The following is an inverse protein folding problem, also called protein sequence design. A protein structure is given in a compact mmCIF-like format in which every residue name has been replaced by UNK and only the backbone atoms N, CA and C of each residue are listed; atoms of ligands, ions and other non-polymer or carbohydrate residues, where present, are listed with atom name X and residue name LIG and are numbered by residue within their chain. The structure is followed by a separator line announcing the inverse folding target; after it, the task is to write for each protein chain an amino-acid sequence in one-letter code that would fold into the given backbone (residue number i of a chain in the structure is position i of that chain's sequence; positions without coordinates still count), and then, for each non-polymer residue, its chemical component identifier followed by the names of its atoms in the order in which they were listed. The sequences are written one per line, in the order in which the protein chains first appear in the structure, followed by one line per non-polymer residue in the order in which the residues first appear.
data_IF_600805582869
#
_entry.id   IF_600805582869
#
_cell.length_a   1.000
_cell.length_b   1.000
_cell.length_c   1.000
_cell.angle_alpha   90.00
_cell.angle_beta   90.00
_cell.angle_gamma   90.00
#
_symmetry.space_group_name_H-M   'P 1'
#
loop_
_entity.id
_entity.type
_entity.pdbx_description
1 polymer ?
#
# COMPACT_ATOMS: atom_id res chain seq x y z
N UNK A 1 -11.14 14.15 7.77
CA UNK A 1 -10.89 13.37 8.32
C UNK A 1 -11.09 12.77 9.90
N UNK A 2 -11.40 11.85 10.55
CA UNK A 2 -11.60 11.75 11.22
C UNK A 2 -10.71 10.46 12.49
N UNK A 3 -10.17 11.20 13.49
CA UNK A 3 -9.39 10.13 14.49
C UNK A 3 -10.26 9.29 15.06
N UNK A 4 -10.49 7.80 14.75
CA UNK A 4 -10.87 6.92 15.68
C UNK A 4 -10.46 6.15 16.57
N UNK A 5 -10.82 5.32 17.45
CA UNK A 5 -10.33 4.39 18.11
C UNK A 5 -10.49 2.70 17.28
N UNK A 6 -9.79 1.69 17.47
CA UNK A 6 -9.73 0.32 16.67
C UNK A 6 -11.50 -0.08 17.45
N UNK A 7 -12.05 0.26 17.97
CA UNK A 7 -13.38 -0.25 18.45
C UNK A 7 -14.44 0.51 17.46
N UNK A 8 -14.00 2.08 17.38
CA UNK A 8 -14.94 2.42 15.91
C UNK A 8 -14.50 2.54 14.71
N UNK A 9 -13.77 1.80 14.64
CA UNK A 9 -12.89 1.94 13.01
C UNK A 9 -13.68 0.32 13.06
N UNK A 10 -13.74 -0.82 14.11
CA UNK A 10 -14.65 -2.44 13.47
C UNK A 10 -16.07 -1.88 13.77
N UNK A 11 -16.52 -0.46 14.12
CA UNK A 11 -17.92 -0.53 13.60
C UNK A 11 -18.10 -0.15 12.16
N UNK A 12 -17.22 1.12 11.89
CA UNK A 12 -17.07 1.59 10.27
C UNK A 12 -17.26 0.43 9.19
N UNK A 13 -16.47 -0.86 9.63
CA UNK A 13 -16.30 -1.91 9.10
C UNK A 13 -17.47 -2.78 8.77
N UNK A 14 -18.98 -2.08 9.67
CA UNK A 14 -19.65 -3.05 9.42
C UNK A 14 -20.85 -2.97 8.66
N UNK A 15 -20.90 -0.97 7.68
CA UNK A 15 -21.34 -0.72 7.08
C UNK A 15 -20.74 -0.81 5.65
N UNK A 16 -19.36 -1.02 5.06
CA UNK A 16 -19.26 -1.58 3.90
C UNK A 16 -19.63 -2.99 3.51
N UNK A 17 -19.13 -2.34 1.98
CA UNK A 17 -19.86 -4.23 1.02
C UNK A 17 -19.92 -4.72 1.32
N UNK A 18 -20.55 -6.75 1.16
CA UNK A 18 -20.19 -7.71 1.08
C UNK A 18 -19.20 -7.53 0.31
N UNK A 19 -17.87 -8.10 0.29
CA UNK A 19 -17.03 -8.83 -0.25
C UNK A 19 -16.25 -8.02 -0.95
N UNK A 20 -15.89 -6.69 -0.64
CA UNK A 20 -14.94 -5.75 -1.07
C UNK A 20 -13.93 -5.69 -1.80
N UNK A 21 -13.66 -4.43 -2.49
CA UNK A 21 -12.33 -4.56 -3.24
C UNK A 21 -11.91 -3.44 -2.35
N UNK A 22 -10.70 -4.01 -1.70
CA UNK A 22 -9.78 -3.28 -0.56
C UNK A 22 -8.67 -3.08 -1.49
N UNK A 23 -8.24 -2.13 -1.78
CA UNK A 23 -6.44 -1.75 -2.11
C UNK A 23 -5.80 -0.81 -1.01
N UNK A 24 -4.84 -1.71 -0.54
CA UNK A 24 -3.83 -0.95 0.56
C UNK A 24 -2.37 -0.74 0.38
N UNK A 25 -1.62 0.06 0.81
CA UNK A 25 -0.53 0.79 0.20
C UNK A 25 0.20 -0.55 0.29
N UNK A 26 1.18 -0.74 -0.91
CA UNK A 26 1.53 -2.27 -0.85
C UNK A 26 3.66 -2.05 -0.58
N UNK A 27 4.26 -2.31 -0.87
CA UNK A 27 5.81 -3.10 -0.78
C UNK A 27 5.93 -2.75 1.40
N UNK A 28 6.68 -1.96 1.31
CA UNK A 28 7.44 -1.79 2.94
C UNK A 28 6.22 -0.69 3.46
N UNK A 29 5.80 -0.39 2.66
CA UNK A 29 4.41 0.66 3.68
C UNK A 29 3.31 0.03 3.82
N UNK A 30 3.15 -1.01 3.63
CA UNK A 30 2.14 -2.01 4.06
C UNK A 30 1.49 -1.54 5.86
N UNK A 31 0.16 -0.79 5.76
CA UNK A 31 -0.29 -0.03 7.24
C UNK A 31 -0.63 -1.53 7.72
N UNK A 32 0.34 -2.65 8.58
CA UNK A 32 0.11 -3.49 9.10
C UNK A 32 -1.51 -3.95 10.21
N UNK A 33 -1.01 -2.74 11.11
CA UNK A 33 -2.37 -3.21 12.17
C UNK A 33 -3.35 -2.25 11.68
N UNK A 34 -3.65 -1.69 11.02
CA UNK A 34 -4.64 -1.33 10.21
C UNK A 34 -5.29 -2.86 9.16
N UNK A 35 -4.62 -3.30 8.39
CA UNK A 35 -4.70 -4.27 7.60
C UNK A 35 -5.24 -5.22 8.79
N UNK A 36 -4.20 -5.50 9.54
CA UNK A 36 -4.64 -6.75 10.68
C UNK A 36 -6.01 -6.53 11.17
N UNK A 37 -6.38 -5.38 12.11
CA UNK A 37 -7.63 -5.11 12.52
C UNK A 37 -9.06 -5.21 11.47
N UNK A 38 -8.79 -4.66 9.85
CA UNK A 38 -9.47 -4.50 8.50
C UNK A 38 -9.91 -6.49 8.51
N UNK A 39 -8.50 -7.19 8.76
CA UNK A 39 -8.96 -8.60 8.29
C UNK A 39 -9.83 -9.33 9.63
N UNK A 40 -9.78 -9.06 10.90
CA UNK A 40 -10.09 -9.59 11.89
C UNK A 40 -11.72 -9.13 11.63
N UNK A 41 -12.07 -8.11 11.49
CA UNK A 41 -13.73 -7.48 11.21
C UNK A 41 -14.46 -7.84 9.61
N UNK A 42 -13.57 -8.24 8.79
CA UNK A 42 -14.12 -8.30 7.57
C UNK A 42 -13.95 -9.59 6.85
N UNK A 43 -14.97 -10.93 6.98
CA UNK A 43 -14.51 -11.82 6.60
C UNK A 43 -14.33 -12.48 5.25
N UNK A 44 -14.68 -11.74 4.37
CA UNK A 44 -14.03 -11.95 2.88
C UNK A 44 -13.93 -10.52 1.99
N UNK A 45 -13.45 -10.30 1.22
CA UNK A 45 -12.83 -9.06 0.66
C UNK A 45 -11.20 -9.59 -0.63
N UNK A 46 -11.47 -8.54 -1.45
CA UNK A 46 -10.83 -9.11 -2.51
C UNK A 46 -9.29 -7.31 -2.20
N UNK A 47 -8.36 -8.48 -1.90
CA UNK A 47 -6.85 -7.71 -1.38
C UNK A 47 -6.17 -7.39 -2.63
N UNK A 48 -6.07 -5.87 -3.35
CA UNK A 48 -5.52 -5.33 -4.33
C UNK A 48 -4.15 -4.85 -3.70
N UNK A 49 -3.15 -5.33 -4.18
CA UNK A 49 -1.96 -4.34 -3.61
C UNK A 49 -0.92 -4.74 -4.61
N UNK A 50 0.13 -4.08 -4.64
CA UNK A 50 1.19 -3.81 -5.45
C UNK A 50 2.56 -4.02 -4.89
N UNK A 51 3.36 -5.50 -5.04
CA UNK A 51 4.56 -5.78 -4.55
C UNK A 51 4.47 -6.42 -3.28
N UNK A 52 3.28 -6.92 -2.86
CA UNK A 52 2.80 -7.37 -1.22
C UNK A 52 3.84 -8.24 -0.76
N UNK A 53 4.53 -7.66 0.38
CA UNK A 53 5.38 -8.52 1.25
C UNK A 53 4.78 -9.77 2.21
N UNK A 54 5.39 -10.37 2.40
CA UNK A 54 4.97 -11.80 3.10
C UNK A 54 4.50 -10.83 4.52
N UNK A 55 3.42 -12.11 5.47
CA UNK A 55 2.80 -11.19 6.38
C UNK A 55 1.78 -10.15 6.55
N UNK A 56 0.99 -10.70 5.24
CA UNK A 56 -0.41 -10.27 4.63
C UNK A 56 -1.37 -11.15 5.05
N UNK A 57 -2.51 -11.12 5.15
CA UNK A 57 -3.92 -11.99 5.37
C UNK A 57 -3.74 -13.25 4.49
N UNK A 58 -3.68 -14.09 5.06
CA UNK A 58 -3.29 -15.55 4.29
C UNK A 58 -4.73 -16.73 4.69
N UNK A 59 -6.05 -16.37 4.21
CA UNK A 59 -6.96 -17.34 4.76
C UNK A 59 -8.35 -17.23 3.47
N UNK A 60 -8.66 -18.49 3.82
CA UNK A 60 -10.15 -17.96 3.06
C UNK A 60 -11.28 -17.19 3.09
N UNK A 61 -11.61 -16.83 2.10
CA UNK A 61 -12.10 -15.39 2.30
C UNK A 61 -11.45 -14.35 1.96
N UNK A 62 -10.18 -14.34 1.76
CA UNK A 62 -9.07 -13.67 1.45
C UNK A 62 -8.76 -13.91 -0.55
N UNK A 63 -8.94 -12.94 -1.10
CA UNK A 63 -8.74 -13.22 -2.64
C UNK A 63 -7.64 -11.88 -3.51
N UNK A 64 -6.75 -12.58 -3.18
CA UNK A 64 -5.65 -11.79 -4.04
C UNK A 64 -5.93 -10.78 -5.48
N UNK A 65 -5.14 -9.57 -5.39
CA UNK A 65 -5.96 -9.31 -6.76
C UNK A 65 -4.20 -8.14 -7.24
N UNK A 66 -3.80 -8.58 -8.17
CA UNK A 66 -2.31 -7.65 -8.35
C UNK A 66 -1.85 -7.56 -9.88
N UNK A 67 -1.06 -6.41 -10.14
CA UNK A 67 -0.55 -6.53 -11.61
C UNK A 67 0.86 -6.15 -11.23
N UNK A 68 1.53 -6.49 -10.28
CA UNK A 68 2.81 -6.86 -9.60
C UNK A 68 2.98 -7.47 -8.66
N UNK A 69 3.28 -8.62 -8.73
CA UNK A 69 3.54 -9.88 -8.03
C UNK A 69 4.51 -9.59 -6.59
N UNK A 70 4.00 -9.58 -5.72
CA UNK A 70 5.28 -9.50 -4.48
C UNK A 70 5.59 -11.08 -3.68
N UNK A 71 6.10 -11.12 -2.80
CA UNK A 71 6.37 -12.16 -2.17
C UNK A 71 5.57 -12.98 -1.39
N UNK A 72 4.66 -12.04 -0.66
CA UNK A 72 2.90 -12.33 -0.22
C UNK A 72 2.14 -13.15 -0.69
N UNK A 73 1.69 -12.91 -2.45
CA UNK A 73 1.02 -13.13 -2.77
C UNK A 73 1.93 -14.74 -3.95
N UNK A 74 3.07 -14.72 -4.16
CA UNK A 74 3.12 -15.48 -5.13
C UNK A 74 3.07 -16.76 -5.00
N UNK A 75 2.66 -17.49 -4.33
CA UNK A 75 2.27 -19.16 -4.76
C UNK A 75 1.41 -19.02 -4.19
N UNK A 76 0.25 -18.19 -4.01
CA UNK A 76 -0.95 -18.50 -3.36
C UNK A 76 -1.95 -18.98 -4.54
N UNK A 77 -2.36 -20.02 -4.42
CA UNK A 77 -3.93 -20.39 -5.22
C UNK A 77 -4.99 -19.88 -5.44
N UNK A 78 -5.30 -18.65 -4.83
CA UNK A 78 -6.29 -17.61 -4.33
C UNK A 78 -5.63 -16.05 -5.30
N UNK A 79 -3.93 -16.38 -5.60
CA UNK A 79 -4.15 -15.01 -6.42
C UNK A 79 -4.58 -14.91 -8.13
N UNK A 80 -5.30 -13.72 -8.38
CA UNK A 80 -5.64 -13.14 -9.69
C UNK A 80 -4.75 -11.81 -9.79
N UNK A 81 -4.45 -12.40 -10.95
CA UNK A 81 -2.87 -11.69 -11.50
C UNK A 81 -3.72 -10.85 -12.96
N UNK A 82 -3.42 -9.80 -12.94
CA UNK A 82 -4.03 -8.57 -13.55
C UNK A 82 -2.37 -8.31 -15.13
N UNK A 83 -2.25 -8.83 -15.56
CA UNK A 83 -1.27 -8.89 -16.55
C UNK A 83 -1.05 -7.57 -17.52
N UNK A 84 -0.56 -6.37 -17.00
CA UNK A 84 -0.35 -5.23 -17.26
C UNK A 84 0.78 -4.19 -17.16
N UNK A 85 1.03 -3.05 -17.73
CA UNK A 85 1.94 -2.25 -17.32
C UNK A 85 1.89 -1.40 -16.70
N UNK A 86 2.66 -0.99 -15.68
CA UNK A 86 2.32 -0.13 -14.26
C UNK A 86 2.30 1.22 -14.58
N UNK A 87 2.01 1.65 -15.87
CA UNK A 87 2.05 2.75 -16.90
C UNK A 87 0.24 2.76 -16.90
N UNK A 88 -0.29 1.59 -16.96
CA UNK A 88 -1.68 1.42 -17.48
C UNK A 88 -2.69 1.21 -15.83
N UNK A 89 -2.08 0.97 -14.79
CA UNK A 89 -2.90 0.46 -13.44
C UNK A 89 -3.45 1.79 -13.36
N UNK A 90 -3.02 3.44 -13.30
CA UNK A 90 -4.73 4.22 -13.26
C UNK A 90 -5.56 4.08 -13.82
N UNK A 91 -5.57 3.47 -15.03
CA UNK A 91 -6.55 3.60 -16.20
C UNK A 91 -7.46 2.35 -15.56
N UNK A 92 -6.55 0.91 -15.43
CA UNK A 92 -7.14 0.40 -14.98
C UNK A 92 -7.89 0.18 -13.34
N UNK A 93 -7.52 1.06 -12.64
CA UNK A 93 -8.24 1.18 -11.50
C UNK A 93 -9.47 2.55 -11.53
N UNK A 94 -9.41 2.99 -11.96
CA UNK A 94 -10.94 3.84 -12.55
C UNK A 94 -11.87 3.29 -13.50
N UNK A 95 -11.33 2.01 -13.94
CA UNK A 95 -12.37 1.71 -15.27
C UNK A 95 -12.69 0.26 -14.74
N UNK A 96 -11.82 -0.41 -13.81
CA UNK A 96 -12.10 -1.75 -13.98
C UNK A 96 -12.16 -2.30 -12.50
N UNK A 97 -11.01 -1.90 -11.61
CA UNK A 97 -10.40 -2.55 -10.13
C UNK A 97 -11.14 -1.43 -9.15
N UNK A 98 -12.26 -0.47 -9.25
CA UNK A 98 -12.37 0.63 -8.72
C UNK A 98 -12.54 0.25 -6.61
N UNK A 99 -11.97 0.62 -6.09
CA UNK A 99 -11.96 0.46 -4.41
C UNK A 99 -13.01 0.55 -4.13
N UNK A 100 -13.30 0.06 -2.96
CA UNK A 100 -14.79 0.14 -2.22
C UNK A 100 -13.91 0.74 -1.00
N UNK A 101 -12.81 0.66 -0.84
CA UNK A 101 -12.02 0.33 0.74
C UNK A 101 -10.25 0.90 0.09
N UNK A 102 -10.07 1.79 0.61
CA UNK A 102 -8.67 2.30 0.47
C UNK A 102 -7.67 2.51 1.96
N UNK A 103 -6.97 1.77 2.16
CA UNK A 103 -6.12 1.08 3.37
C UNK A 103 -4.58 1.78 3.24
N UNK A 104 -3.95 2.98 4.19
CA UNK A 104 -2.98 3.65 3.86
C UNK A 104 -2.01 3.71 4.90
N UNK A 105 -1.11 4.02 4.61
CA UNK A 105 0.04 3.88 5.67
C UNK A 105 0.38 5.48 5.47
N UNK A 106 0.54 6.27 6.49
CA UNK A 106 0.73 7.95 6.19
C UNK A 106 1.54 8.41 7.83
N UNK A 107 2.11 9.52 6.72
CA UNK A 107 3.05 10.04 8.32
C UNK A 107 1.80 10.50 9.25
N UNK A 108 2.15 10.90 10.04
CA UNK A 108 1.71 12.08 11.45
C UNK A 108 1.24 13.41 10.19
N UNK A 109 -0.21 14.22 10.79
CA UNK A 109 -0.53 15.31 10.14
C UNK A 109 0.70 16.35 10.19
N UNK A 110 0.62 16.98 9.34
CA UNK A 110 0.96 18.58 9.52
C UNK A 110 0.27 19.39 8.39
N UNK A 111 0.28 20.62 8.91
CA UNK A 111 -1.32 21.65 8.60
C UNK A 111 -2.47 20.60 8.24
N UNK A 112 -2.72 20.91 7.50
CA UNK A 112 -3.91 20.33 6.52
C UNK A 112 -3.71 18.80 5.87
N UNK A 113 -2.47 18.38 5.92
CA UNK A 113 -1.75 17.34 5.17
C UNK A 113 -1.51 16.09 5.71
N UNK A 114 -1.41 15.16 4.97
CA UNK A 114 -0.46 13.81 5.40
C UNK A 114 0.39 13.46 4.45
N UNK A 115 1.53 12.80 4.37
CA UNK A 115 2.24 12.21 3.36
C UNK A 115 2.08 10.67 3.26
N UNK A 116 1.67 9.90 2.20
CA UNK A 116 1.75 8.62 1.84
C UNK A 116 3.54 8.09 2.55
N UNK A 117 4.20 8.80 2.60
CA UNK A 117 6.05 8.48 2.90
C UNK A 117 6.64 7.71 1.93
N UNK A 118 6.68 6.73 2.04
CA UNK A 118 7.66 5.42 1.40
C UNK A 118 6.91 5.03 -0.17
N UNK A 119 5.80 4.79 0.11
CA UNK A 119 4.45 4.19 -0.95
C UNK A 119 3.89 5.15 -1.48
N UNK A 120 3.85 6.23 -3.09
CA UNK A 120 3.04 7.23 -3.32
C UNK A 120 2.05 5.67 -4.43
N UNK A 121 2.94 5.43 -5.51
CA UNK A 121 2.70 4.82 -6.61
C UNK A 121 1.07 4.83 -7.42
N UNK A 122 0.62 3.85 -7.02
CA UNK A 122 -1.07 3.67 -7.64
C UNK A 122 -1.91 4.78 -6.25
N UNK A 123 -1.90 5.40 -5.18
CA UNK A 123 -2.15 5.39 -4.26
C UNK A 123 -3.29 6.77 -4.54
N UNK A 124 -2.47 8.08 -5.04
CA UNK A 124 -3.16 9.07 -5.40
C UNK A 124 -4.27 8.70 -6.22
N UNK A 125 -4.34 7.96 -7.20
CA UNK A 125 -5.50 7.16 -8.04
C UNK A 125 -6.48 6.32 -7.48
N UNK A 126 -6.08 5.81 -6.55
CA UNK A 126 -6.91 4.59 -5.61
C UNK A 126 -7.71 5.22 -4.93
N UNK A 127 -7.03 6.84 -4.22
CA UNK A 127 -7.84 7.67 -3.23
C UNK A 127 -9.08 8.44 -4.21
N UNK A 128 -8.87 8.93 -5.22
CA UNK A 128 -9.67 9.60 -6.29
C UNK A 128 -10.54 8.98 -5.93
N UNK A 129 -10.25 7.43 -7.22
CA UNK A 129 -10.74 6.60 -7.84
C UNK A 129 -12.21 5.80 -6.05
N UNK A 130 -12.04 5.62 -5.29
CA UNK A 130 -12.63 5.36 -4.28
C UNK A 130 -13.68 6.24 -3.74
N UNK A 131 -13.40 7.79 -3.68
CA UNK A 131 -14.02 8.77 -3.01
C UNK A 131 -15.02 9.45 -4.29
N UNK A 132 -14.88 9.20 -5.57
CA UNK A 132 -15.11 9.41 -6.89
C UNK A 132 -16.59 8.27 -7.09
N UNK A 133 -16.65 7.04 -6.32
CA UNK A 133 -17.36 6.20 -6.58
C UNK A 133 -18.07 5.92 -5.23
N UNK A 134 -17.91 6.75 -3.89
CA UNK A 134 -18.42 6.77 -2.83
C UNK A 134 -17.78 5.36 -1.56
N UNK A 135 -16.56 5.31 -2.09
CA UNK A 135 -15.45 4.26 -1.41
C UNK A 135 -14.48 5.22 0.02
N UNK A 136 -14.25 4.37 0.83
CA UNK A 136 -13.94 4.99 1.82
C UNK A 136 -12.61 4.91 2.16
N UNK A 137 -11.93 5.64 2.62
CA UNK A 137 -10.30 6.03 2.81
C UNK A 137 -10.29 5.69 4.14
N UNK A 138 -9.01 4.82 4.36
CA UNK A 138 -8.71 4.94 6.15
C UNK A 138 -7.38 5.09 6.28
N UNK A 139 -6.75 5.63 6.92
CA UNK A 139 -5.06 5.47 6.98
C UNK A 139 -4.80 4.98 8.34
N UNK A 140 -3.67 4.58 8.37
CA UNK A 140 -2.99 4.44 9.54
C UNK A 140 -1.41 5.49 9.58
N UNK A 141 -1.93 6.62 10.74
CA UNK A 141 -0.79 7.71 11.02
C UNK A 141 0.43 7.06 11.37
N UNK A 142 1.56 6.99 10.86
CA UNK A 142 2.55 6.12 12.04
C UNK A 142 3.57 7.58 11.96
N UNK A 143 4.08 7.79 13.75
CA UNK A 143 4.98 8.74 14.10
C UNK A 143 6.55 8.54 13.36
N UNK A 144 6.96 7.46 12.75
CA UNK A 144 7.85 6.78 12.28
C UNK A 144 8.25 6.95 10.83
N UNK A 145 6.85 7.40 10.13
CA UNK A 145 6.66 7.49 8.75
C UNK A 145 7.24 8.50 8.21
N UNK A 146 8.40 9.17 7.48
CA UNK A 146 8.86 10.10 7.29
C UNK A 146 8.12 11.10 6.22
N UNK A 147 8.06 12.16 6.17
CA UNK A 147 6.89 13.33 5.25
C UNK A 147 7.71 13.38 4.19
N UNK A 148 7.09 12.48 2.98
CA UNK A 148 7.75 12.90 1.63
C UNK A 148 6.91 14.21 0.89
N UNK A 149 7.62 14.82 -0.36
CA UNK A 149 6.47 15.98 -0.35
C UNK A 149 6.05 15.36 -1.95
N UNK A 150 5.63 16.69 -2.66
CA UNK A 150 4.89 16.34 -4.00
C UNK A 150 3.77 15.34 -3.93
N UNK A 151 3.19 14.35 -5.04
CA UNK A 151 2.56 13.84 -5.18
C UNK A 151 2.30 12.57 -4.00
N UNK A 152 3.20 12.53 -2.67
CA UNK A 152 2.93 12.19 -1.94
C UNK A 152 1.98 12.70 -0.79
N UNK A 153 1.96 13.80 -0.40
CA UNK A 153 1.17 14.93 0.17
C UNK A 153 -0.57 15.21 -0.71
N UNK A 154 -1.15 14.31 0.76
CA UNK A 154 -2.58 14.38 0.65
C UNK A 154 -3.32 14.84 1.66
N UNK A 155 -4.27 15.77 0.89
CA UNK A 155 -5.17 16.60 2.42
C UNK A 155 -6.06 15.41 3.51
N UNK A 156 -5.98 16.19 4.35
CA UNK A 156 -7.00 15.40 5.09
C UNK A 156 -8.56 15.12 4.80
N UNK A 157 -8.96 16.08 4.09
CA UNK A 157 -10.06 15.75 3.82
C UNK A 157 -10.41 14.46 2.73
N UNK A 158 -9.46 14.26 2.10
CA UNK A 158 -9.77 13.41 1.24
C UNK A 158 -9.41 11.66 2.00
N UNK A 159 -9.07 11.99 3.16
CA UNK A 159 -9.26 10.56 4.28
C UNK A 159 -10.54 10.74 5.51
N UNK A 160 -11.00 9.73 4.89
CA UNK A 160 -12.52 9.42 5.95
C UNK A 160 -12.14 9.51 7.49
N UNK A 161 -11.65 7.83 7.85
CA UNK A 161 -11.19 7.62 9.12
C UNK A 161 -9.49 7.98 9.21
N UNK A 162 -9.01 8.22 10.40
CA UNK A 162 -7.68 7.89 10.74
C UNK A 162 -7.38 7.43 11.97
N UNK A 163 -6.82 6.55 12.42
CA UNK A 163 -5.64 5.57 13.64
C UNK A 163 -4.54 5.97 13.82
N UNK A 164 -3.90 6.01 15.20
CA UNK A 164 -2.41 7.21 15.21
C UNK A 164 -1.61 5.82 15.80
N UNK A 165 -0.42 5.23 15.02
CA UNK A 165 0.49 4.57 15.85
C UNK A 165 1.80 4.82 15.90
N UNK A 166 2.38 4.07 16.60
CA UNK A 166 3.84 4.37 16.50
C UNK A 166 4.79 3.01 16.53
N UNK A 167 4.83 2.82 15.29
CA UNK A 167 5.23 1.15 14.84
C UNK A 167 7.09 1.58 13.83
N UNK A 168 7.51 0.33 14.07
CA UNK A 168 8.47 0.64 13.39
C UNK A 168 8.31 0.43 11.78
N UNK A 169 8.73 0.62 10.97
CA UNK A 169 8.57 1.05 9.46
C UNK A 169 9.56 -0.85 9.37
N UNK A 170 8.48 -0.83 8.35
CA UNK A 170 8.99 -2.61 7.50
C UNK A 170 10.74 -2.14 6.40
N UNK A 171 11.72 -3.17 6.86
CA UNK A 171 12.76 -2.56 6.37
C UNK A 171 13.21 -3.72 5.16
N UNK A 172 13.55 -3.59 4.16
CA UNK A 172 14.14 -4.73 3.34
C UNK A 172 15.02 -5.63 4.06
N UNK A 173 15.24 -7.09 4.03
CA UNK A 173 16.27 -7.96 4.61
C UNK A 173 17.42 -7.22 4.32
N UNK A 174 18.43 -7.29 4.93
CA UNK A 174 20.17 -7.67 4.34
C UNK A 174 20.41 -8.50 3.25
N UNK A 175 20.72 -8.46 2.59
CA UNK A 175 20.97 -9.65 1.16
C UNK A 175 22.80 -9.08 1.56
N UNK A 176 23.18 -10.34 2.04
CA UNK A 176 24.57 -10.66 2.13
C UNK A 176 25.26 -10.65 0.68
N UNK A 177 26.07 -9.89 0.71
CA UNK A 177 26.75 -9.84 -0.31
C UNK A 177 28.12 -11.09 -1.24
N UNK A 178 27.30 -11.71 -2.50
CA UNK A 178 27.96 -12.87 -3.12
C UNK A 178 29.35 -12.64 -3.44
N UNK A 179 30.20 -13.00 -3.65
CA UNK A 179 31.44 -12.74 -4.61
C UNK A 179 31.15 -12.70 -6.00
N UNK A 180 30.13 -14.18 -6.65
CA UNK A 180 29.28 -13.26 -7.68
C UNK A 180 28.96 -11.93 -7.97
N UNK A 181 28.18 -11.27 -6.94
CA UNK A 181 27.43 -9.97 -7.04
C UNK A 181 28.64 -9.60 -6.77
N UNK A 182 29.54 -9.00 -6.27
CA UNK A 182 30.48 -8.57 -5.98
C UNK A 182 31.26 -8.42 -7.53
N UNK A 183 32.00 -9.38 -7.78
CA UNK A 183 32.41 -9.52 -9.19
C UNK A 183 31.51 -8.50 -10.90
N UNK A 184 30.30 -8.75 -10.39
CA UNK A 184 29.20 -8.11 -11.35
C UNK A 184 29.38 -6.54 -10.88
N UNK A 185 29.53 -5.93 -9.79
CA UNK A 185 29.41 -4.72 -8.82
C UNK A 185 30.39 -4.27 -9.69
N UNK A 186 31.87 -4.83 -9.33
CA UNK A 186 33.34 -4.32 -9.73
C UNK A 186 33.13 -4.06 -11.36
N UNK A 187 32.43 -4.64 -12.20
CA UNK A 187 32.95 -5.20 -13.98
C UNK A 187 31.51 -3.83 -14.35
N UNK A 188 30.70 -3.40 -13.51
CA UNK A 188 29.68 -2.47 -13.93
C UNK A 188 30.34 -1.01 -13.64
N UNK A 189 30.95 -1.06 -12.35
CA UNK A 189 31.74 0.14 -11.95
C UNK A 189 32.58 0.92 -12.30
N UNK A 190 33.32 -0.31 -12.99
CA UNK A 190 34.38 0.33 -14.46
C UNK A 190 34.45 0.97 -15.15
N UNK A 191 33.14 0.94 -16.02
CA UNK A 191 32.16 1.30 -17.02
C UNK A 191 31.83 2.47 -16.57
N UNK A 192 31.81 3.19 -15.31
CA UNK A 192 31.26 4.04 -14.85
C UNK A 192 31.92 5.32 -15.20
N UNK A 193 32.08 6.83 -15.58
CA UNK A 193 32.78 7.70 -15.98
C UNK A 193 32.47 8.69 -14.59
N UNK A 194 33.57 9.78 -14.08
CA UNK A 194 32.87 10.91 -13.41
C UNK A 194 32.21 11.83 -14.04
N UNK A 195 31.11 12.04 -13.12
CA UNK A 195 29.91 13.02 -13.72
C UNK A 195 28.56 12.41 -13.71
N UNK A 196 28.92 11.07 -13.77
CA UNK A 196 27.56 10.13 -14.43
C UNK A 196 26.34 10.34 -13.90
N UNK A 197 25.21 10.20 -14.29
CA UNK A 197 23.90 9.48 -13.83
C UNK A 197 23.57 8.20 -13.73
N UNK A 198 23.23 7.50 -12.57
CA UNK A 198 22.93 6.32 -12.57
C UNK A 198 21.39 6.36 -12.14
N UNK A 199 20.55 5.61 -12.41
CA UNK A 199 19.32 5.13 -12.40
C UNK A 199 18.93 3.54 -12.04
#
# INVERSE_FOLDING_TARGET
MRTISVEQLRRVLQDIPENPRVLVSGNFATPKSLLREFDSAVPKYILHMLNAQVGIPDRDGVTYETAFVGPGMRNSPRLNYIPSRLSMLPVILRDHTIPDVVLLHTSTRRFDTVSLGTEVNILPTAIETARAHGGIVIAQANKQMPYTYGDAQIYESEIDYLIEVDEPLSEKPEIEMTDTAREIGDRIAALIEDGSTLQ
#
